data_IF_246853722634
#
_entry.id   IF_246853722634
#
_cell.length_a   1.000
_cell.length_b   1.000
_cell.length_c   1.000
_cell.angle_alpha   90.00
_cell.angle_beta   90.00
_cell.angle_gamma   90.00
#
_symmetry.space_group_name_H-M   'P 1'
#
loop_
_entity.id
_entity.type
_entity.pdbx_description
1 polymer ?
#
# COMPACT_ATOMS: atom_id res chain seq x y z
N UNK A 1 -4.14 -12.83 12.54
CA UNK A 1 -2.98 -12.64 12.65
C UNK A 1 -1.67 -12.85 12.40
N UNK A 2 -0.61 -12.31 11.36
CA UNK A 2 0.39 -13.32 10.85
C UNK A 2 1.74 -13.37 11.77
N UNK A 3 2.39 -14.47 12.28
CA UNK A 3 3.56 -15.09 13.05
C UNK A 3 4.55 -13.45 13.04
N UNK A 4 5.31 -13.24 14.18
CA UNK A 4 6.48 -11.96 14.32
C UNK A 4 6.88 -12.12 13.46
N UNK A 5 7.74 -13.46 12.78
CA UNK A 5 8.48 -13.39 11.86
C UNK A 5 8.09 -12.94 10.32
N UNK A 6 6.78 -13.08 10.14
CA UNK A 6 5.91 -12.33 8.79
C UNK A 6 6.22 -11.66 9.02
N UNK A 7 5.60 -10.51 9.80
CA UNK A 7 5.68 -9.22 10.04
C UNK A 7 7.18 -8.30 10.13
N UNK A 8 7.81 -9.21 10.24
CA UNK A 8 9.38 -8.23 9.96
C UNK A 8 10.20 -8.75 8.78
N UNK A 9 9.60 -9.90 8.03
CA UNK A 9 9.91 -10.02 6.64
C UNK A 9 9.13 -9.04 5.82
N UNK A 10 7.86 -8.73 5.99
CA UNK A 10 6.90 -7.42 5.47
C UNK A 10 7.57 -6.35 6.06
N UNK A 11 7.75 -5.85 6.97
CA UNK A 11 8.59 -4.45 7.28
C UNK A 11 9.78 -4.17 6.40
N UNK A 12 10.90 -5.39 6.39
CA UNK A 12 12.22 -5.23 5.52
C UNK A 12 11.72 -5.35 4.32
N UNK A 13 10.74 -6.09 3.34
CA UNK A 13 10.21 -5.41 2.15
C UNK A 13 9.44 -4.08 1.78
N UNK A 14 9.19 -3.94 2.62
CA UNK A 14 8.22 -2.56 2.69
C UNK A 14 9.60 -1.39 2.69
N UNK A 15 10.87 -1.75 3.55
CA UNK A 15 11.55 -0.49 3.56
C UNK A 15 12.41 -0.69 1.92
N UNK A 16 12.74 -1.94 1.57
CA UNK A 16 13.29 -2.52 0.42
C UNK A 16 12.74 -1.62 -0.62
N UNK A 17 11.65 -1.78 -0.94
CA UNK A 17 10.33 -1.10 -2.07
C UNK A 17 10.66 0.46 -1.74
N UNK A 18 10.46 1.11 -0.61
CA UNK A 18 10.60 2.29 -0.18
C UNK A 18 11.80 2.88 -0.30
N UNK A 19 12.62 2.65 -0.08
CA UNK A 19 14.34 2.55 -0.53
C UNK A 19 14.32 2.73 -2.09
N UNK A 20 14.10 1.97 -3.16
CA UNK A 20 13.90 1.92 -4.44
C UNK A 20 13.38 3.05 -4.98
N UNK A 21 12.20 2.88 -4.20
CA UNK A 21 11.10 4.10 -5.16
C UNK A 21 11.59 5.52 -4.76
N UNK A 22 12.47 5.79 -4.12
CA UNK A 22 12.78 6.70 -3.58
C UNK A 22 14.22 7.32 -4.46
N UNK A 23 14.61 6.23 -5.39
CA UNK A 23 16.12 6.15 -5.78
C UNK A 23 15.75 6.46 -7.03
N UNK A 24 14.27 6.22 -7.56
CA UNK A 24 13.94 6.34 -8.67
C UNK A 24 13.09 7.84 -8.86
N UNK A 25 12.50 7.95 -7.75
CA UNK A 25 11.89 9.50 -7.70
C UNK A 25 13.09 10.61 -7.60
N UNK A 26 14.09 10.48 -6.95
CA UNK A 26 14.79 11.34 -7.28
C UNK A 26 15.58 11.34 -8.70
N UNK A 27 15.83 10.50 -9.46
CA UNK A 27 16.26 10.26 -11.04
C UNK A 27 15.08 10.92 -11.70
N UNK A 28 14.50 10.64 -12.18
CA UNK A 28 13.00 11.21 -12.37
C UNK A 28 13.19 12.87 -12.24
N UNK A 29 13.10 13.38 -11.12
CA UNK A 29 12.95 14.75 -10.72
C UNK A 29 14.31 15.31 -11.32
N UNK A 30 15.56 14.97 -11.40
CA UNK A 30 16.55 15.21 -11.36
C UNK A 30 16.32 15.46 -13.30
N UNK A 31 16.19 14.59 -13.80
CA UNK A 31 16.11 14.81 -15.41
C UNK A 31 14.58 15.73 -16.19
N UNK A 32 13.71 15.75 -14.89
CA UNK A 32 12.44 16.63 -14.97
C UNK A 32 12.58 18.35 -15.21
N UNK A 33 14.06 18.66 -13.96
CA UNK A 33 14.30 19.72 -13.88
C UNK A 33 15.36 20.16 -14.67
N UNK A 34 16.23 19.07 -15.47
CA UNK A 34 16.79 19.49 -16.74
C UNK A 34 16.02 20.45 -17.75
N UNK A 35 14.71 18.89 -18.18
CA UNK A 35 13.84 19.87 -19.31
C UNK A 35 13.08 20.94 -19.36
N UNK A 36 12.64 21.21 -17.51
CA UNK A 36 12.04 22.38 -17.47
C UNK A 36 13.00 23.51 -17.74
N UNK A 37 14.20 23.43 -17.19
CA UNK A 37 15.32 24.76 -17.53
C UNK A 37 15.40 24.95 -19.32
N UNK A 38 15.68 23.41 -19.81
CA UNK A 38 16.33 23.41 -20.90
C UNK A 38 15.38 23.97 -22.12
N UNK A 39 14.35 23.64 -21.69
CA UNK A 39 13.26 24.08 -22.83
C UNK A 39 11.83 24.90 -22.29
N UNK A 40 11.97 25.28 -21.00
CA UNK A 40 10.91 26.57 -20.33
C UNK A 40 9.61 25.94 -20.55
N UNK A 41 9.32 24.05 -20.30
CA UNK A 41 8.06 23.85 -20.85
C UNK A 41 7.90 22.62 -19.31
N UNK A 42 7.04 21.96 -19.47
CA UNK A 42 6.60 20.96 -18.26
C UNK A 42 5.69 19.79 -18.89
N UNK A 43 6.55 18.63 -18.93
CA UNK A 43 6.16 17.52 -19.45
C UNK A 43 5.31 17.24 -18.90
N UNK A 44 4.13 16.68 -19.60
CA UNK A 44 2.38 16.11 -19.07
C UNK A 44 2.12 15.55 -19.41
N UNK A 45 0.89 14.21 -18.54
CA UNK A 45 0.38 13.26 -19.14
C UNK A 45 -1.08 13.48 -18.90
N UNK A 46 -1.96 13.51 -20.52
CA UNK A 46 -2.97 14.14 -20.10
C UNK A 46 -3.43 15.71 -19.59
N UNK A 47 -2.88 16.19 -19.92
CA UNK A 47 -2.87 17.46 -19.39
C UNK A 47 -2.34 17.64 -18.14
N UNK A 48 -1.85 16.60 -17.25
CA UNK A 48 -1.53 16.98 -15.62
C UNK A 48 0.16 16.77 -15.85
N UNK A 49 0.67 17.60 -15.06
CA UNK A 49 2.14 17.60 -14.87
C UNK A 49 2.63 16.30 -14.10
N UNK A 50 3.62 15.60 -14.69
CA UNK A 50 3.71 14.17 -14.38
C UNK A 50 4.15 14.33 -12.93
N UNK A 51 4.60 15.02 -12.87
CA UNK A 51 5.08 14.99 -10.80
C UNK A 51 4.19 15.07 -10.19
N UNK A 52 2.87 15.94 -10.56
CA UNK A 52 1.63 15.44 -10.29
C UNK A 52 1.00 14.01 -9.98
N UNK A 53 1.11 13.78 -10.93
CA UNK A 53 0.52 12.62 -11.56
C UNK A 53 0.89 11.67 -10.67
N UNK A 54 2.37 11.49 -10.11
CA UNK A 54 3.23 10.29 -9.83
C UNK A 54 2.98 10.50 -8.23
N UNK A 55 2.82 11.51 -7.67
CA UNK A 55 2.14 11.84 -6.36
C UNK A 55 0.96 11.45 -6.05
N UNK A 56 -0.21 11.44 -6.65
CA UNK A 56 -1.26 11.03 -7.08
C UNK A 56 -1.21 9.25 -6.99
N UNK A 57 -0.60 8.70 -8.17
CA UNK A 57 -0.53 7.14 -7.99
C UNK A 57 -0.46 6.88 -6.94
N UNK A 58 0.64 7.41 -6.38
CA UNK A 58 1.46 7.01 -4.93
C UNK A 58 0.08 6.74 -4.12
N UNK A 59 -0.19 7.79 -3.46
CA UNK A 59 -1.32 8.07 -2.80
C UNK A 59 -2.06 6.93 -3.03
N UNK A 60 -3.00 6.76 -4.06
CA UNK A 60 -4.12 6.26 -4.24
C UNK A 60 -3.77 4.37 -4.29
N UNK A 61 -2.13 4.30 -4.93
CA UNK A 61 -1.79 2.94 -4.48
C UNK A 61 -1.32 2.74 -2.89
N UNK A 62 -0.84 3.56 -2.19
CA UNK A 62 -0.86 3.46 -0.87
C UNK A 62 -2.04 3.35 0.26
N UNK A 63 -3.17 4.30 -0.78
CA UNK A 63 -4.85 3.87 0.17
C UNK A 63 -5.40 2.42 -0.31
N UNK A 64 -5.30 1.72 -1.88
CA UNK A 64 -5.89 0.72 -2.05
C UNK A 64 -5.28 -0.44 -0.83
N UNK A 65 -4.06 -0.39 -0.77
CA UNK A 65 -3.26 -1.30 0.08
C UNK A 65 -4.25 -1.15 1.52
N UNK A 66 -4.16 -0.15 1.24
CA UNK A 66 -5.12 0.20 3.35
C UNK A 66 -6.51 -0.16 3.44
N UNK A 67 -7.18 0.10 2.26
CA UNK A 67 -8.23 -0.46 2.36
C UNK A 67 -8.61 -2.18 2.23
N UNK A 68 -7.65 -2.76 1.44
CA UNK A 68 -7.46 -4.03 1.37
C UNK A 68 -7.24 -4.87 3.01
N UNK A 69 -6.33 -4.09 3.62
CA UNK A 69 -6.07 -4.79 5.05
C UNK A 69 -7.24 -4.36 5.69
N UNK A 70 -7.80 -3.51 5.13
CA UNK A 70 -9.17 -3.17 6.54
C UNK A 70 -9.92 -4.37 6.53
N UNK A 71 -10.51 -4.65 4.89
CA UNK A 71 -11.34 -5.43 4.20
C UNK A 71 -10.73 -6.87 4.81
N UNK A 72 -9.28 -6.84 4.59
CA UNK A 72 -9.18 -8.22 5.35
C UNK A 72 -9.13 -8.82 6.61
N UNK A 73 -9.10 -7.40 7.27
CA UNK A 73 -8.81 -7.91 9.01
C UNK A 73 -10.62 -7.98 9.36
N UNK A 74 -11.45 -7.26 8.91
CA UNK A 74 -12.94 -7.31 9.06
C UNK A 74 -13.29 -8.90 8.54
N UNK A 75 -13.05 -9.51 7.11
CA UNK A 75 -13.77 -10.98 6.98
C UNK A 75 -12.86 -11.89 7.74
N UNK A 76 -11.38 -11.67 8.61
CA UNK A 76 -10.85 -12.30 9.70
C UNK A 76 -11.96 -12.25 10.59
N UNK A 77 -12.43 -11.19 11.48
CA UNK A 77 -13.22 -10.99 12.50
C UNK A 77 -14.25 -12.02 12.10
N UNK A 78 -15.29 -11.66 11.32
CA UNK A 78 -16.27 -12.50 11.05
C UNK A 78 -16.20 -14.09 11.02
N UNK A 79 -15.37 -14.25 10.20
CA UNK A 79 -14.91 -15.90 10.69
C UNK A 79 -14.52 -16.46 11.78
N UNK A 80 -14.03 -15.85 12.66
CA UNK A 80 -13.59 -16.40 13.84
C UNK A 80 -15.03 -16.09 14.92
N UNK A 81 -16.14 -15.51 14.89
CA UNK A 81 -17.29 -15.24 15.17
C UNK A 81 -18.40 -16.80 14.82
N UNK A 82 -17.83 -17.44 13.66
CA UNK A 82 -18.61 -18.53 13.33
C UNK A 82 -18.34 -19.74 13.95
N UNK A 83 -16.83 -19.66 13.94
CA UNK A 83 -16.40 -21.03 14.94
C UNK A 83 -16.68 -20.62 16.55
N UNK A 84 -16.77 -19.58 17.08
CA UNK A 84 -17.28 -19.48 18.78
C UNK A 84 -18.65 -19.83 18.64
N UNK A 85 -20.01 -19.71 17.95
CA UNK A 85 -20.87 -20.28 17.70
C UNK A 85 -21.59 -21.59 18.22
N UNK A 86 -20.34 -22.65 17.50
CA UNK A 86 -20.84 -24.26 17.56
C UNK A 86 -19.86 -24.97 18.67
N UNK A 87 -19.44 -24.28 19.48
CA UNK A 87 -18.95 -24.57 20.96
C UNK A 87 -20.15 -24.56 22.03
N UNK A 88 -20.93 -23.61 21.52
CA UNK A 88 -21.85 -23.33 22.97
C UNK A 88 -22.68 -24.12 22.53
N UNK A 89 -23.06 -24.63 21.91
CA UNK A 89 -23.97 -25.96 21.70
C UNK A 89 -24.12 -27.08 22.38
N UNK A 90 -22.74 -27.66 22.36
CA UNK A 90 -22.41 -28.80 23.14
C UNK A 90 -22.35 -29.26 24.83
N UNK A 91 -22.51 -27.79 25.50
CA UNK A 91 -22.59 -27.91 26.74
C UNK A 91 -23.87 -28.12 27.48
N UNK A 92 -24.52 -28.31 27.08
CA UNK A 92 -26.21 -28.58 27.64
C UNK A 92 -26.66 -29.73 27.36
N UNK A 93 -26.17 -30.74 27.13
CA UNK A 93 -26.32 -32.16 27.31
C UNK A 93 -25.34 -33.19 27.57
N UNK A 94 -25.41 -32.81 29.25
CA UNK A 94 -24.99 -34.37 29.83
C UNK A 94 -25.36 -33.52 31.98
#
# INVERSE_FOLDING_TARGET
MGSSKMRLSESRRRTYLYNQLSILEKQITEQWNKIKISFGDTVTYNGRNYLDKMQFDKLEMLHYLQEERRLNYLHSFTSIGKHNKLDSTFNHVL
#
